data_IF_731313889971
#
_entry.id   IF_731313889971
#
_cell.length_a   1.000
_cell.length_b   1.000
_cell.length_c   1.000
_cell.angle_alpha   90.00
_cell.angle_beta   90.00
_cell.angle_gamma   90.00
#
_symmetry.space_group_name_H-M   'P 1'
#
loop_
_entity.id
_entity.type
_entity.pdbx_description
1 polymer ?
#
# COMPACT_ATOMS: atom_id res chain seq x y z
N UNK A 1 15.23 -7.20 -7.68
CA UNK A 1 14.87 -7.93 -7.31
C UNK A 1 13.57 -8.09 -7.25
N UNK A 2 12.61 -7.19 -7.25
CA UNK A 2 10.94 -7.21 -7.57
C UNK A 2 10.67 -8.19 -8.56
N UNK A 3 11.25 -8.01 -9.34
CA UNK A 3 10.81 -8.87 -11.19
C UNK A 3 11.24 -10.57 -10.74
N UNK A 4 12.72 -10.79 -10.00
CA UNK A 4 12.61 -12.03 -9.91
C UNK A 4 11.60 -12.51 -8.89
N UNK A 5 11.29 -11.83 -8.18
CA UNK A 5 10.36 -12.41 -6.94
C UNK A 5 9.04 -12.65 -7.66
N UNK A 6 8.54 -11.76 -8.23
CA UNK A 6 7.16 -12.00 -9.27
C UNK A 6 7.38 -13.12 -10.17
N UNK A 7 8.51 -13.02 -10.86
CA UNK A 7 9.21 -14.57 -11.53
C UNK A 7 8.37 -15.93 -10.57
N UNK A 8 9.54 -15.90 -9.80
CA UNK A 8 9.27 -16.72 -8.87
C UNK A 8 7.81 -17.29 -8.04
N UNK A 9 6.95 -15.99 -7.74
CA UNK A 9 6.51 -16.33 -6.85
C UNK A 9 4.80 -16.76 -8.34
N UNK A 10 5.19 -16.56 -9.26
CA UNK A 10 4.04 -16.90 -10.55
C UNK A 10 4.48 -18.52 -10.87
N UNK A 11 5.99 -18.61 -10.88
CA UNK A 11 5.64 -20.30 -10.82
C UNK A 11 5.36 -20.96 -9.70
N UNK A 12 5.39 -20.26 -8.76
CA UNK A 12 5.30 -21.17 -7.55
C UNK A 12 3.59 -21.34 -7.48
N UNK A 13 2.94 -20.25 -7.73
CA UNK A 13 1.70 -19.90 -7.81
C UNK A 13 0.71 -20.96 -8.78
N UNK A 14 1.39 -21.27 -9.92
CA UNK A 14 0.76 -22.46 -10.45
C UNK A 14 1.16 -23.92 -9.88
N UNK A 15 2.28 -23.83 -9.52
CA UNK A 15 3.14 -25.80 -8.34
C UNK A 15 1.50 -25.79 -7.43
N UNK A 16 1.59 -24.73 -6.93
CA UNK A 16 0.32 -24.56 -5.66
C UNK A 16 -1.19 -25.32 -5.73
N UNK A 17 -1.31 -24.59 -7.18
CA UNK A 17 -2.89 -25.33 -7.48
C UNK A 17 -3.00 -26.96 -7.79
N UNK A 18 -1.36 -27.34 -8.14
CA UNK A 18 -1.33 -28.90 -8.26
C UNK A 18 -0.91 -29.82 -7.04
N UNK A 19 -0.10 -28.86 -5.99
CA UNK A 19 0.28 -30.14 -4.97
C UNK A 19 -0.64 -29.36 -3.39
N UNK A 20 -0.31 -30.79 -2.93
CA UNK A 20 -1.30 -30.59 -1.59
C UNK A 20 -0.40 -29.97 -0.51
N UNK A 21 0.59 -30.46 -0.46
CA UNK A 21 1.34 -30.26 0.45
C UNK A 21 2.54 -28.94 0.74
N UNK A 22 2.77 -27.38 0.96
CA UNK A 22 3.89 -27.06 0.37
C UNK A 22 4.49 -26.79 1.61
N UNK A 23 6.47 -26.92 1.49
CA UNK A 23 6.74 -26.48 2.41
C UNK A 23 6.87 -25.22 3.94
N UNK A 24 7.00 -24.84 4.48
CA UNK A 24 6.61 -23.50 4.97
C UNK A 24 7.83 -22.28 4.24
N UNK A 25 8.67 -22.42 3.71
CA UNK A 25 9.52 -21.43 2.79
C UNK A 25 8.83 -21.44 1.32
N UNK A 26 8.35 -21.91 0.94
CA UNK A 26 7.23 -22.00 -0.35
C UNK A 26 6.05 -21.24 0.23
N UNK A 27 5.86 -21.37 1.51
CA UNK A 27 4.15 -20.93 1.92
C UNK A 27 4.36 -19.36 2.03
N UNK A 28 5.74 -19.36 2.89
CA UNK A 28 6.05 -17.61 3.13
C UNK A 28 6.45 -17.04 1.58
N UNK A 29 7.10 -17.64 0.70
CA UNK A 29 7.28 -16.96 -0.45
C UNK A 29 6.28 -16.91 -1.31
N UNK A 30 4.96 -17.70 -0.96
CA UNK A 30 3.69 -17.50 -2.14
C UNK A 30 3.27 -16.53 -1.23
N UNK A 31 2.91 -16.19 -0.08
CA UNK A 31 2.36 -15.19 0.53
C UNK A 31 2.92 -14.17 0.84
N UNK A 32 4.35 -13.66 0.48
CA UNK A 32 5.27 -12.58 -0.04
C UNK A 32 4.76 -12.06 -1.43
N UNK A 33 4.38 -12.99 -2.29
CA UNK A 33 4.43 -12.94 -3.82
C UNK A 33 2.88 -11.94 -3.93
N UNK A 34 2.13 -12.88 -3.21
CA UNK A 34 0.67 -12.07 -3.43
C UNK A 34 0.37 -10.64 -2.91
N UNK A 35 1.21 -10.31 -1.43
CA UNK A 35 1.27 -8.81 -1.05
C UNK A 35 2.03 -8.15 -2.16
N UNK A 36 3.03 -8.39 -2.67
CA UNK A 36 3.86 -7.90 -3.63
C UNK A 36 2.78 -7.46 -5.10
N UNK A 37 1.74 -7.85 -5.41
CA UNK A 37 0.83 -8.41 -6.64
C UNK A 37 -0.05 -6.59 -5.94
N UNK A 38 -0.55 -6.83 -5.00
CA UNK A 38 -1.56 -6.06 -3.97
C UNK A 38 -0.89 -4.22 -4.22
N UNK A 39 0.93 -4.58 -3.78
CA UNK A 39 1.31 -3.60 -3.52
C UNK A 39 1.46 -2.71 -5.48
N UNK A 40 1.40 -3.32 -6.06
CA UNK A 40 1.60 -2.80 -7.53
C UNK A 40 -0.43 -2.11 -8.37
N UNK A 41 -0.82 -2.81 -7.72
CA UNK A 41 -2.11 -1.92 -7.88
C UNK A 41 -2.25 -0.48 -7.54
N UNK A 42 -2.51 0.13 -8.35
CA UNK A 42 -2.70 1.55 -8.50
C UNK A 42 -4.43 1.87 -8.85
N UNK A 43 -4.90 3.06 -8.17
CA UNK A 43 -6.41 3.33 -8.99
C UNK A 43 -6.02 4.19 -10.29
N UNK A 44 -7.27 3.88 -10.65
CA UNK A 44 -7.14 4.75 -11.97
C UNK A 44 -7.28 6.44 -11.89
N UNK A 45 -6.35 7.44 -12.39
CA UNK A 45 -5.72 8.80 -12.52
C UNK A 45 -5.63 9.27 -11.16
N UNK A 46 -4.78 8.68 -10.48
CA UNK A 46 -4.00 8.54 -9.10
C UNK A 46 -2.48 8.51 -9.44
N UNK A 47 -1.77 8.47 -10.32
CA UNK A 47 -0.23 9.01 -10.47
C UNK A 47 0.23 9.05 -9.30
N UNK A 48 1.16 8.52 -8.54
CA UNK A 48 2.41 8.39 -7.54
C UNK A 48 3.35 9.10 -7.94
N UNK A 49 3.97 10.04 -7.01
CA UNK A 49 5.38 10.27 -6.97
C UNK A 49 6.49 9.69 -7.37
N UNK A 50 7.65 9.89 -7.58
CA UNK A 50 9.16 8.78 -7.82
C UNK A 50 8.98 8.68 -6.65
N UNK A 51 9.13 9.49 -5.28
CA UNK A 51 9.73 9.24 -3.94
C UNK A 51 8.45 8.39 -3.20
N UNK A 52 7.33 8.36 -3.62
CA UNK A 52 6.21 7.41 -2.96
C UNK A 52 6.63 6.24 -3.69
N UNK A 53 6.67 6.04 -4.75
CA UNK A 53 6.60 4.44 -5.85
C UNK A 53 7.74 3.63 -4.67
N UNK A 54 8.83 4.69 -4.66
CA UNK A 54 10.24 4.39 -4.12
C UNK A 54 9.87 3.72 -2.72
N UNK A 55 9.49 4.58 -1.78
CA UNK A 55 9.03 3.89 -0.74
C UNK A 55 8.01 2.85 -0.54
N UNK A 56 6.58 2.45 -1.37
CA UNK A 56 5.90 1.57 -1.78
C UNK A 56 7.12 0.51 -1.94
N UNK A 57 7.76 0.54 -2.89
CA UNK A 57 8.18 -0.91 -3.62
C UNK A 57 9.37 -0.77 -2.41
N UNK A 58 9.97 -0.35 -1.66
CA UNK A 58 10.88 -0.65 -0.36
C UNK A 58 10.20 -1.40 0.16
N UNK A 59 9.35 -0.95 0.84
CA UNK A 59 8.14 -1.40 1.88
C UNK A 59 8.02 -3.33 1.96
N UNK A 60 7.50 -3.30 0.20
CA UNK A 60 6.89 -4.57 -0.41
C UNK A 60 8.60 -5.32 -0.46
N UNK A 61 9.85 -4.77 -1.05
CA UNK A 61 10.89 -6.01 -1.17
C UNK A 61 11.80 -5.96 -0.12
N UNK A 62 11.52 -5.07 1.20
CA UNK A 62 12.09 -5.11 2.43
C UNK A 62 11.49 -6.24 3.37
N UNK A 63 10.42 -7.01 3.14
CA UNK A 63 9.76 -7.52 4.03
C UNK A 63 8.59 -6.85 4.82
N UNK A 64 8.73 -5.66 5.20
CA UNK A 64 7.53 -5.02 5.59
C UNK A 64 6.16 -5.36 5.73
N UNK A 65 5.77 -5.51 4.67
CA UNK A 65 4.53 -6.17 4.15
C UNK A 65 4.03 -7.37 4.61
N UNK A 66 5.19 -8.21 5.17
CA UNK A 66 4.84 -9.82 5.85
C UNK A 66 4.10 -9.49 6.79
N UNK A 67 4.10 -8.83 8.07
CA UNK A 67 3.08 -8.71 8.81
C UNK A 67 1.69 -8.11 8.29
N UNK A 68 1.37 -7.83 7.73
CA UNK A 68 0.14 -7.21 7.40
C UNK A 68 -0.68 -8.46 6.25
N UNK A 69 -2.25 -7.98 6.40
CA UNK A 69 -2.97 -9.09 5.52
C UNK A 69 -2.90 -8.39 4.43
N UNK A 70 -3.07 -9.33 3.43
CA UNK A 70 -3.25 -8.87 1.65
C UNK A 70 -4.25 -8.09 1.51
N UNK A 71 -5.42 -8.05 2.11
CA UNK A 71 -6.60 -7.19 1.97
C UNK A 71 -6.33 -5.91 2.36
N UNK A 72 -5.53 -5.75 3.67
CA UNK A 72 -5.05 -4.71 4.25
C UNK A 72 -3.53 -3.70 3.78
N UNK A 73 -2.64 -3.92 2.87
CA UNK A 73 -1.82 -3.54 1.78
C UNK A 73 -2.12 -2.38 1.25
N UNK A 74 -3.26 -2.21 0.75
CA UNK A 74 -4.01 -1.05 0.06
C UNK A 74 -3.78 0.25 0.73
N UNK A 75 -4.57 -0.20 1.79
CA UNK A 75 -4.54 0.94 3.45
C UNK A 75 -3.34 1.25 3.83
N UNK A 76 -2.91 0.22 3.86
CA UNK A 76 -0.95 0.44 4.78
C UNK A 76 -0.50 1.15 3.80
N UNK A 77 -0.27 1.01 2.52
CA UNK A 77 0.62 2.14 1.68
C UNK A 77 -0.01 3.40 1.34
N UNK A 78 -1.66 3.74 1.62
CA UNK A 78 -1.77 4.88 1.49
C UNK A 78 -1.96 5.70 2.81
N UNK A 79 -1.86 5.01 3.75
CA UNK A 79 -1.70 5.43 5.12
C UNK A 79 -0.38 5.97 5.26
N UNK A 80 1.18 4.85 4.95
CA UNK A 80 2.36 4.80 5.04
C UNK A 80 2.76 6.44 4.22
N UNK A 81 2.24 6.90 2.67
CA UNK A 81 2.24 7.71 2.20
C UNK A 81 2.20 8.96 2.89
N UNK A 82 0.67 8.78 3.66
CA UNK A 82 0.27 10.40 4.42
C UNK A 82 1.05 10.39 5.53
N UNK A 83 1.85 9.43 6.43
CA UNK A 83 2.88 9.46 7.25
C UNK A 83 4.13 9.93 6.71
N UNK A 84 4.91 9.72 6.03
CA UNK A 84 6.06 10.14 5.27
C UNK A 84 5.59 11.35 4.34
N UNK A 85 4.78 11.64 4.19
CA UNK A 85 4.36 13.24 3.63
C UNK A 85 4.45 14.20 5.08
N UNK A 86 4.08 13.54 6.00
CA UNK A 86 3.79 14.69 6.71
C UNK A 86 4.97 14.22 8.06
N UNK A 87 5.73 13.48 8.21
CA UNK A 87 6.96 13.27 9.23
C UNK A 87 7.97 12.95 8.20
N UNK A 88 8.68 12.68 7.41
CA UNK A 88 9.83 12.60 6.53
C UNK A 88 9.64 13.40 5.04
N UNK A 89 8.81 14.33 5.05
CA UNK A 89 8.83 15.30 3.88
C UNK A 89 9.89 15.86 2.93
N UNK A 90 11.34 15.90 4.00
CA UNK A 90 12.24 16.20 3.65
C UNK A 90 13.34 15.54 3.20
N UNK A 91 13.17 13.50 3.70
CA UNK A 91 13.34 12.50 2.82
C UNK A 91 13.33 12.18 1.76
N UNK A 92 11.79 12.48 1.38
CA UNK A 92 10.39 12.18 -0.28
C UNK A 92 11.29 12.98 -0.72
N UNK A 93 11.91 14.46 -0.46
CA UNK A 93 12.28 15.87 -1.56
C UNK A 93 13.92 15.39 -1.95
N UNK A 94 14.52 14.82 -0.93
CA UNK A 94 16.06 14.48 -1.23
C UNK A 94 15.36 13.29 -2.34
N UNK A 95 14.75 12.35 -2.10
CA UNK A 95 14.92 10.99 -3.10
C UNK A 95 14.62 11.88 -4.11
N UNK A 96 13.48 12.45 -4.42
CA UNK A 96 13.11 13.31 -6.01
C UNK A 96 14.40 13.70 -6.54
N UNK A 97 14.60 14.66 -5.57
CA UNK A 97 15.73 15.63 -6.57
C UNK A 97 17.35 15.31 -6.71
N UNK A 98 17.60 13.90 -5.76
CA UNK A 98 18.40 13.33 -6.58
C UNK A 98 18.42 12.03 -7.36
N UNK A 99 17.09 11.22 -7.16
CA UNK A 99 16.95 10.50 -8.04
C UNK A 99 17.80 8.80 -7.66
N UNK A 100 18.39 9.27 -6.52
CA UNK A 100 19.15 8.01 -5.75
C UNK A 100 18.60 7.70 -4.28
N UNK A 101 18.73 6.55 -3.53
CA UNK A 101 18.41 6.38 -2.22
C UNK A 101 20.11 6.37 -1.28
N UNK A 102 20.58 6.85 -1.22
CA UNK A 102 21.65 6.76 -0.27
C UNK A 102 21.60 5.84 0.81
N UNK A 103 22.76 5.36 1.06
CA UNK A 103 22.55 4.47 2.49
C UNK A 103 21.87 5.25 3.51
N UNK A 104 22.13 6.28 3.68
CA UNK A 104 21.62 7.18 5.02
C UNK A 104 19.92 7.45 4.91
N UNK A 105 19.37 7.47 3.53
CA UNK A 105 18.38 8.18 3.36
C UNK A 105 17.41 6.42 3.34
N UNK A 106 18.39 5.40 3.05
CA UNK A 106 17.56 3.88 2.84
C UNK A 106 17.62 3.36 4.63
N UNK A 107 18.46 4.10 5.25
CA UNK A 107 18.12 3.72 6.74
C UNK A 107 17.03 4.51 7.56
N UNK A 108 16.86 5.99 7.06
CA UNK A 108 16.21 6.70 7.65
C UNK A 108 14.35 6.33 6.84
N UNK A 109 14.51 5.45 5.59
CA UNK A 109 13.02 5.08 5.27
C UNK A 109 12.62 3.89 5.92
N UNK A 110 13.53 2.73 5.88
CA UNK A 110 13.65 1.99 6.71
C UNK A 110 13.18 2.06 7.99
N UNK A 111 13.42 3.14 9.01
CA UNK A 111 13.44 3.04 10.43
C UNK A 111 11.61 3.58 10.22
N UNK A 112 11.51 4.74 9.39
CA UNK A 112 10.25 5.20 9.21
C UNK A 112 8.90 4.13 8.81
N UNK A 113 9.32 3.40 8.16
CA UNK A 113 7.81 2.52 7.63
C UNK A 113 8.23 0.98 8.95
N UNK A 114 9.25 0.96 9.18
CA UNK A 114 9.25 -0.29 10.86
C UNK A 114 8.24 0.62 11.92
N UNK A 115 8.98 1.90 12.17
CA UNK A 115 7.70 2.53 13.29
C UNK A 115 6.51 2.79 12.57
N UNK A 116 6.11 2.69 11.60
CA UNK A 116 4.79 3.09 10.77
C UNK A 116 4.47 1.92 11.07
N UNK A 117 4.85 0.37 10.59
CA UNK A 117 4.23 -0.87 10.95
C UNK A 117 3.87 -1.65 12.12
N UNK A 118 4.43 -0.80 13.28
CA UNK A 118 4.06 -1.07 14.51
C UNK A 118 2.62 -0.11 14.97
N UNK A 119 2.74 1.06 14.39
CA UNK A 119 1.78 2.05 14.81
C UNK A 119 0.64 1.92 13.66
N UNK A 120 0.45 1.04 12.87
CA UNK A 120 -0.59 0.66 11.88
C UNK A 120 -1.33 -0.41 12.50
N UNK A 121 -0.60 -1.53 13.18
CA UNK A 121 -1.13 -2.53 13.98
C UNK A 121 -0.86 -3.94 13.06
N UNK A 122 -0.05 -4.59 13.30
CA UNK A 122 0.10 -5.40 12.41
C UNK A 122 -0.37 -6.93 12.45
N UNK A 123 -1.10 -7.99 11.41
CA UNK A 123 -2.08 -8.64 11.61
C UNK A 123 -1.47 -9.96 12.00
N UNK A 124 -0.03 -10.20 11.54
CA UNK A 124 0.72 -11.18 12.18
C UNK A 124 1.79 -10.99 12.64
N UNK A 125 2.76 -12.08 13.75
CA UNK A 125 3.46 -12.06 14.90
C UNK A 125 4.94 -12.40 13.95
N UNK A 126 6.09 -12.39 15.10
CA UNK A 126 6.97 -12.26 14.00
C UNK A 126 7.28 -14.16 13.01
N UNK A 127 6.52 -14.71 14.12
CA UNK A 127 6.33 -15.96 13.50
C UNK A 127 5.27 -16.74 11.95
N UNK A 128 4.84 -15.43 11.94
CA UNK A 128 3.77 -15.65 10.70
C UNK A 128 1.92 -16.15 11.36
N UNK A 129 1.86 -16.28 12.66
CA UNK A 129 0.70 -16.43 13.48
C UNK A 129 -0.04 -15.00 13.72
N UNK A 130 -1.19 -15.19 13.52
CA UNK A 130 -2.15 -14.21 13.46
C UNK A 130 -2.32 -13.67 15.12
N UNK A 131 -1.79 -12.08 15.34
CA UNK A 131 -2.28 -12.12 16.72
C UNK A 131 -3.50 -12.19 16.97
N UNK A 132 -3.68 -12.63 18.40
CA UNK A 132 -4.76 -12.42 18.93
C UNK A 132 -5.51 -11.44 18.91
N UNK A 133 -7.26 -11.59 19.02
CA UNK A 133 -7.87 -10.07 18.38
C UNK A 133 -7.60 -9.05 19.73
N UNK A 134 -7.41 -8.06 19.08
CA UNK A 134 -7.58 -6.57 19.89
C UNK A 134 -7.42 -4.95 19.26
N UNK A 135 -6.40 -5.72 18.00
CA UNK A 135 -6.39 -3.81 17.82
C UNK A 135 -5.95 -4.02 16.40
N UNK A 136 -6.29 -5.26 15.37
CA UNK A 136 -6.81 -5.06 13.91
C UNK A 136 -8.04 -5.71 13.48
N UNK A 137 -8.82 -4.25 13.61
CA UNK A 137 -10.42 -4.30 13.06
C UNK A 137 -10.39 -3.16 12.52
N UNK A 138 -10.29 -2.65 11.76
CA UNK A 138 -10.07 -1.46 10.89
C UNK A 138 -11.18 -2.29 9.01
N UNK A 139 -11.00 -3.18 9.12
CA UNK A 139 -11.65 -3.54 7.78
C UNK A 139 -12.96 -3.73 8.08
N UNK A 140 -13.85 -4.11 9.56
CA UNK A 140 -14.65 -4.10 9.14
C UNK A 140 -15.93 -2.74 9.51
N UNK A 141 -15.28 -1.61 9.48
CA UNK A 141 -15.15 -0.37 10.13
C UNK A 141 -15.60 0.55 8.83
N UNK A 142 -14.86 0.37 7.65
CA UNK A 142 -15.12 1.13 6.47
C UNK A 142 -16.01 0.66 5.27
N UNK A 143 -16.38 -0.70 5.70
CA UNK A 143 -17.96 -0.88 4.60
C UNK A 143 -19.02 -0.55 5.03
N UNK A 144 -18.99 0.22 5.69
CA UNK A 144 -20.69 1.52 5.50
C UNK A 144 -20.02 2.40 5.72
N UNK A 145 -19.21 2.86 5.12
CA UNK A 145 -19.14 4.41 4.78
C UNK A 145 -18.36 5.06 3.27
N UNK A 146 -19.18 5.02 2.94
CA UNK A 146 -19.58 5.99 1.18
C UNK A 146 -19.06 5.59 -0.04
N UNK A 147 -20.17 5.13 -0.74
CA UNK A 147 -19.95 5.34 -1.90
C UNK A 147 -20.44 6.87 -2.03
N UNK A 148 -19.53 7.47 -3.18
CA UNK A 148 -19.87 9.15 -3.47
C UNK A 148 -21.03 9.41 -3.95
N UNK A 149 -21.92 9.83 -3.21
CA UNK A 149 -23.53 10.53 -4.25
C UNK A 149 -22.84 11.03 -5.20
N UNK A 150 -23.00 10.86 -6.53
CA UNK A 150 -22.50 11.59 -7.92
C UNK A 150 -23.54 13.21 -7.76
N UNK A 151 -22.75 13.98 -7.40
CA UNK A 151 -23.39 15.47 -7.26
C UNK A 151 -23.86 15.92 -8.31
N UNK A 152 -25.80 16.05 -8.44
CA UNK A 152 -26.88 16.77 -9.47
C UNK A 152 -25.69 18.19 -9.52
N UNK A 153 -25.30 18.90 -10.27
CA UNK A 153 -25.06 19.54 -10.61
C UNK A 153 -25.70 19.94 -12.16
N UNK A 154 -27.15 20.50 -12.30
CA UNK A 154 -27.65 21.04 -13.92
C UNK A 154 -28.68 22.00 -13.90
N UNK A 155 -28.98 23.08 -12.55
CA UNK A 155 -29.81 23.99 -13.66
C UNK A 155 -29.83 25.43 -12.75
N UNK A 156 -29.01 26.46 -12.68
CA UNK A 156 -29.64 27.90 -12.39
C UNK A 156 -28.79 28.59 -13.23
N UNK A 157 -29.54 28.92 -14.17
CA UNK A 157 -29.22 29.79 -15.13
C UNK A 157 -30.52 31.21 -15.34
N UNK A 158 -30.55 31.96 -13.91
CA UNK A 158 -30.45 33.14 -13.87
C UNK A 158 -30.17 34.14 -14.73
N UNK A 159 -30.72 34.62 -15.94
CA UNK A 159 -30.34 36.02 -16.70
C UNK A 159 -31.88 36.53 -16.98
N UNK A 160 -31.76 37.73 -16.06
CA UNK A 160 -32.80 38.57 -16.12
C UNK A 160 -32.12 39.57 -17.08
N UNK A 161 -32.60 39.72 -18.17
CA UNK A 161 -32.71 41.59 -18.95
C UNK A 161 -33.84 41.61 -19.55
N UNK A 162 -34.41 43.10 -19.45
CA UNK A 162 -35.29 43.66 -19.56
C UNK A 162 -35.67 44.66 -20.99
N UNK A 163 -36.66 44.74 -21.32
CA UNK A 163 -37.58 45.77 -21.94
C UNK A 163 -38.10 45.25 -23.13
N UNK A 164 -38.92 46.31 -23.73
CA UNK A 164 -40.21 45.81 -24.07
C UNK A 164 -40.81 45.87 -25.37
N UNK A 165 -42.61 45.92 -25.75
CA UNK A 165 -42.96 46.32 -26.53
C UNK A 165 -44.34 46.01 -26.38
#
# INVERSE_FOLDING_TARGET
>A
KLRLDLSQFRDLEAFAQFGSELDPETQKALTRGQRLVELLKQKEREPLPVADQVASVYSGTGGYLDRIKVERVGEFLADLRVRLHSEQAELLKRIEDTGKLEDEDEKALGAAIADFVDDFGADFDEHGEPVEAGESDRVKSEAGRQAPARTAVAEAADDKEATPA
#
